data_IF_673183548083
#
_entry.id   IF_673183548083
#
_cell.length_a   1.000
_cell.length_b   1.000
_cell.length_c   1.000
_cell.angle_alpha   90.00
_cell.angle_beta   90.00
_cell.angle_gamma   90.00
#
_symmetry.space_group_name_H-M   'P 1'
#
loop_
_entity.id
_entity.type
_entity.pdbx_description
1 polymer ?
#
# COMPACT_ATOMS: atom_id res chain seq x y z
N UNK A 1 -14.79 -59.16 31.99
CA UNK A 1 -14.63 -59.41 30.69
C UNK A 1 -15.51 -59.13 29.60
N UNK A 2 -15.89 -59.47 28.63
CA UNK A 2 -14.20 -59.83 27.83
C UNK A 2 -14.71 -58.59 26.41
N UNK A 3 -13.22 -58.53 26.00
CA UNK A 3 -12.38 -58.67 24.52
C UNK A 3 -13.79 -58.41 23.61
N UNK A 4 -13.54 -57.66 22.33
CA UNK A 4 -13.61 -58.36 20.54
C UNK A 4 -12.70 -57.79 19.93
N UNK A 5 -12.23 -58.87 19.18
CA UNK A 5 -10.83 -58.51 18.28
C UNK A 5 -11.18 -57.60 16.65
N UNK A 6 -9.97 -56.78 16.47
CA UNK A 6 -9.29 -57.43 15.47
C UNK A 6 -9.80 -57.53 14.38
N UNK A 7 -9.01 -56.85 13.22
CA UNK A 7 -8.58 -57.54 12.23
C UNK A 7 -7.62 -56.95 10.92
N UNK A 8 -6.37 -56.94 11.02
CA UNK A 8 -5.32 -56.54 9.87
C UNK A 8 -5.67 -56.99 8.72
N UNK A 9 -5.73 -56.30 7.70
CA UNK A 9 -5.53 -56.57 6.46
C UNK A 9 -4.13 -55.21 5.70
N UNK A 10 -2.86 -55.65 6.06
CA UNK A 10 -1.77 -55.67 5.15
C UNK A 10 -2.59 -56.66 3.53
N UNK A 11 -2.16 -55.88 2.43
CA UNK A 11 -1.47 -56.42 1.10
C UNK A 11 -0.73 -55.43 0.24
N UNK A 12 0.22 -56.28 0.53
CA UNK A 12 1.83 -55.65 -0.29
C UNK A 12 1.38 -56.07 -1.61
N UNK A 13 1.98 -55.86 -2.90
CA UNK A 13 1.81 -56.03 -3.96
C UNK A 13 3.18 -55.24 -4.50
N UNK A 14 4.39 -55.88 -4.69
CA UNK A 14 5.06 -55.71 -5.66
C UNK A 14 5.01 -55.82 -7.02
N UNK A 15 5.47 -54.39 -8.13
CA UNK A 15 5.72 -55.21 -9.27
C UNK A 15 7.14 -54.16 -9.57
N UNK A 16 8.24 -54.76 -9.74
CA UNK A 16 9.18 -54.12 -10.56
C UNK A 16 9.04 -54.03 -12.42
N UNK A 17 9.51 -53.06 -12.82
CA UNK A 17 9.29 -53.31 -14.55
C UNK A 17 10.03 -51.67 -14.63
N UNK A 18 10.94 -52.50 -15.58
CA UNK A 18 12.49 -51.89 -15.99
C UNK A 18 12.41 -50.33 -16.89
N UNK A 19 13.28 -49.51 -16.35
CA UNK A 19 14.02 -49.02 -17.54
C UNK A 19 13.74 -48.50 -18.96
N UNK A 20 13.49 -47.19 -18.72
CA UNK A 20 13.81 -46.46 -20.44
C UNK A 20 14.50 -45.11 -19.80
N UNK A 21 15.75 -44.88 -19.62
CA UNK A 21 16.62 -43.71 -19.59
C UNK A 21 16.56 -43.04 -20.65
N UNK A 22 15.11 -42.12 -21.19
CA UNK A 22 15.05 -40.77 -22.25
C UNK A 22 16.07 -39.80 -21.29
N UNK A 23 17.01 -39.44 -22.09
CA UNK A 23 17.70 -38.40 -21.89
C UNK A 23 17.44 -37.14 -22.84
N UNK A 24 16.37 -36.42 -22.18
CA UNK A 24 15.32 -35.01 -22.56
C UNK A 24 16.37 -34.38 -22.59
N UNK A 25 16.93 -34.19 -23.42
CA UNK A 25 17.91 -33.00 -23.12
C UNK A 25 17.16 -31.54 -23.11
N UNK A 26 16.70 -30.92 -22.40
CA UNK A 26 16.21 -29.97 -21.14
C UNK A 26 16.88 -29.20 -22.09
N UNK A 27 16.19 -28.20 -22.90
CA UNK A 27 16.78 -27.30 -23.89
C UNK A 27 16.26 -25.87 -22.35
N UNK A 28 17.75 -25.71 -21.72
CA UNK A 28 17.24 -24.24 -21.23
C UNK A 28 17.00 -23.16 -21.94
N UNK A 29 15.62 -23.58 -22.03
CA UNK A 29 14.63 -21.96 -23.23
C UNK A 29 15.23 -20.98 -21.91
N UNK A 30 15.94 -20.03 -21.95
CA UNK A 30 16.24 -19.15 -20.73
C UNK A 30 14.70 -18.62 -21.04
N UNK A 31 14.08 -18.74 -20.13
CA UNK A 31 12.60 -17.93 -20.27
C UNK A 31 13.15 -16.07 -19.88
N UNK A 32 12.99 -15.76 -21.25
CA UNK A 32 13.37 -14.75 -21.95
C UNK A 32 12.27 -13.79 -20.05
N UNK A 33 12.81 -13.58 -19.12
CA UNK A 33 12.15 -12.85 -17.87
C UNK A 33 10.99 -11.66 -18.65
N UNK A 34 9.68 -11.95 -19.00
CA UNK A 34 8.94 -10.86 -19.40
C UNK A 34 8.54 -10.09 -18.51
N UNK A 35 8.98 -8.37 -18.83
CA UNK A 35 8.85 -7.38 -18.00
C UNK A 35 7.58 -7.35 -17.55
N UNK A 36 7.28 -7.67 -16.64
CA UNK A 36 6.30 -7.24 -15.61
C UNK A 36 5.71 -5.52 -15.78
N UNK A 37 4.57 -5.63 -16.32
CA UNK A 37 4.42 -4.30 -16.68
C UNK A 37 4.12 -3.45 -15.30
N UNK A 38 4.57 -2.56 -14.62
CA UNK A 38 4.40 -1.72 -13.74
C UNK A 38 2.79 -1.24 -13.52
N UNK A 39 2.31 -1.56 -12.43
CA UNK A 39 0.77 -0.81 -12.22
C UNK A 39 0.63 0.59 -11.12
N UNK A 40 0.06 0.76 -11.36
CA UNK A 40 0.05 2.33 -10.35
C UNK A 40 -1.32 1.97 -9.20
N UNK A 41 -1.05 2.03 -7.88
CA UNK A 41 -1.99 1.81 -6.69
C UNK A 41 -1.58 2.68 -5.55
N UNK A 42 -3.00 2.90 -5.19
CA UNK A 42 -3.09 4.13 -3.62
C UNK A 42 -1.98 3.37 -2.87
N UNK A 43 -1.04 4.09 -2.24
CA UNK A 43 -0.36 3.46 -1.21
C UNK A 43 -0.49 4.53 0.42
N UNK A 44 -1.22 4.09 1.45
CA UNK A 44 -0.89 5.23 2.63
C UNK A 44 -0.55 4.27 3.67
N UNK A 45 0.21 4.90 4.07
CA UNK A 45 0.90 3.94 5.31
C UNK A 45 0.54 4.98 7.01
N UNK A 46 0.03 4.73 7.56
CA UNK A 46 -0.39 5.19 9.19
C UNK A 46 0.21 4.43 10.13
N UNK A 47 1.14 5.02 10.81
CA UNK A 47 2.08 4.29 12.55
C UNK A 47 1.04 4.74 13.23
N UNK A 48 1.03 3.92 14.56
CA UNK A 48 0.34 3.56 16.24
C UNK A 48 0.40 5.13 16.61
N UNK A 49 0.47 5.98 16.05
CA UNK A 49 0.52 7.74 16.98
C UNK A 49 -0.80 8.23 15.77
N UNK A 50 -1.49 7.77 14.63
CA UNK A 50 -1.88 8.16 13.81
C UNK A 50 -1.87 8.92 12.60
N UNK A 51 -0.05 9.12 12.47
CA UNK A 51 0.73 9.64 11.70
C UNK A 51 1.24 9.16 10.46
N UNK A 52 0.51 9.94 9.37
CA UNK A 52 1.08 9.65 7.86
C UNK A 52 2.03 9.51 7.64
N UNK A 53 2.43 8.62 7.20
CA UNK A 53 4.46 7.97 6.85
C UNK A 53 4.22 8.60 5.37
N UNK A 54 3.46 8.07 4.74
CA UNK A 54 3.25 7.87 3.16
C UNK A 54 1.69 7.82 2.71
N UNK A 55 1.72 8.63 1.58
CA UNK A 55 0.09 8.72 1.01
C UNK A 55 0.74 9.32 -0.39
N UNK A 56 0.34 8.59 -1.60
CA UNK A 56 1.22 8.50 -2.95
C UNK A 56 0.42 7.33 -3.55
N UNK A 57 0.38 7.80 -5.23
CA UNK A 57 0.08 6.75 -6.34
C UNK A 57 1.23 6.31 -6.16
N UNK A 58 1.80 4.95 -5.60
CA UNK A 58 3.12 4.04 -5.70
C UNK A 58 3.21 3.32 -7.44
N UNK A 59 4.14 3.03 -7.95
CA UNK A 59 3.58 2.42 -8.46
C UNK A 59 4.96 0.64 -8.38
N UNK A 60 4.32 -0.45 -8.92
CA UNK A 60 4.87 -1.61 -8.76
C UNK A 60 4.80 -2.12 -9.68
N UNK A 61 5.84 -3.36 -10.00
CA UNK A 61 6.09 -3.63 -11.17
C UNK A 61 6.72 -5.42 -10.91
N UNK A 62 8.03 -5.21 -10.94
CA UNK A 62 8.65 -6.99 -11.20
C UNK A 62 9.09 -7.13 -9.65
N UNK A 63 9.36 -8.44 -9.44
CA UNK A 63 9.52 -8.87 -7.69
C UNK A 63 10.82 -8.22 -7.67
N UNK A 64 11.48 -8.28 -5.96
CA UNK A 64 12.37 -6.96 -5.47
C UNK A 64 12.74 -7.63 -4.65
N UNK A 65 14.68 -7.68 -4.34
CA UNK A 65 14.83 -8.13 -3.44
C UNK A 65 15.00 -7.12 -2.45
N UNK A 66 14.69 -8.24 -0.98
CA UNK A 66 14.61 -7.51 0.12
C UNK A 66 15.54 -8.03 1.38
N UNK A 67 16.54 -7.81 2.01
CA UNK A 67 16.96 -7.72 3.21
C UNK A 67 16.25 -8.09 4.37
N UNK A 68 15.70 -9.48 4.88
CA UNK A 68 15.44 -9.44 6.39
C UNK A 68 15.99 -9.48 7.53
N UNK A 69 15.33 -8.80 8.50
CA UNK A 69 15.98 -7.89 9.61
C UNK A 69 15.86 -8.72 10.83
N UNK A 70 16.82 -9.58 11.54
CA UNK A 70 17.18 -10.18 12.23
C UNK A 70 16.80 -9.77 13.79
N UNK A 71 16.29 -8.09 13.67
CA UNK A 71 15.88 -7.65 15.03
C UNK A 71 14.10 -7.78 14.31
N UNK A 72 13.40 -8.33 13.62
CA UNK A 72 11.67 -8.11 13.50
C UNK A 72 11.01 -9.27 14.31
N UNK A 73 11.45 -8.99 15.21
CA UNK A 73 11.19 -10.01 16.18
C UNK A 73 9.83 -9.65 16.78
N UNK A 74 9.30 -9.50 16.23
CA UNK A 74 7.37 -8.32 16.55
C UNK A 74 6.11 -9.87 16.90
N UNK A 75 6.48 -10.59 16.56
CA UNK A 75 5.94 -12.16 16.78
C UNK A 75 6.54 -13.03 17.80
N UNK A 76 7.92 -12.52 18.32
CA UNK A 76 8.43 -13.90 19.21
C UNK A 76 10.09 -13.09 19.06
N UNK A 77 9.96 -13.18 20.70
CA UNK A 77 12.20 -13.14 20.59
C UNK A 77 12.75 -13.90 19.60
N UNK A 78 12.54 -14.92 19.08
CA UNK A 78 13.19 -16.09 18.00
C UNK A 78 13.00 -15.73 16.60
N UNK A 79 11.91 -15.30 16.48
CA UNK A 79 10.57 -14.42 15.26
C UNK A 79 11.98 -13.37 14.35
N UNK A 80 12.94 -13.24 14.70
CA UNK A 80 13.71 -12.41 14.28
C UNK A 80 14.08 -13.18 12.68
N UNK A 81 14.53 -12.02 11.41
CA UNK A 81 14.57 -12.52 10.04
C UNK A 81 16.41 -12.74 10.18
N UNK A 82 15.96 -13.98 9.00
CA UNK A 82 16.97 -14.98 9.18
C UNK A 82 18.85 -13.74 8.84
N UNK A 83 18.47 -12.89 8.07
CA UNK A 83 19.08 -11.65 7.62
C UNK A 83 19.71 -11.97 5.90
N UNK A 84 18.82 -12.78 5.19
CA UNK A 84 19.21 -13.60 4.14
C UNK A 84 18.48 -12.26 3.10
N UNK A 85 18.79 -12.61 1.79
CA UNK A 85 18.19 -12.07 1.02
C UNK A 85 17.01 -12.86 0.40
N UNK A 86 15.81 -12.49 0.11
CA UNK A 86 14.62 -12.67 0.32
C UNK A 86 13.77 -12.27 -0.98
N UNK A 87 13.00 -12.90 -1.75
CA UNK A 87 12.63 -12.25 -3.02
C UNK A 87 10.58 -11.81 -2.42
N UNK A 88 10.26 -11.01 -3.03
CA UNK A 88 9.11 -10.89 -2.41
C UNK A 88 8.46 -10.41 -3.76
N UNK A 89 7.09 -11.43 -4.09
CA UNK A 89 6.07 -11.23 -5.33
C UNK A 89 5.84 -10.19 -5.54
N UNK A 90 5.68 -10.26 -7.43
CA UNK A 90 5.07 -8.81 -7.49
C UNK A 90 4.25 -9.05 -8.85
N UNK A 91 3.27 -8.46 -8.98
CA UNK A 91 3.06 -7.34 -8.24
C UNK A 91 1.98 -7.60 -6.78
N UNK A 92 2.31 -7.28 -5.71
CA UNK A 92 1.48 -7.37 -4.29
C UNK A 92 1.63 -6.35 -3.31
N UNK A 93 0.95 -5.75 -2.32
CA UNK A 93 0.68 -5.11 -1.15
C UNK A 93 1.97 -4.84 -0.96
N UNK A 94 2.75 -5.79 -0.69
CA UNK A 94 4.29 -5.84 0.18
C UNK A 94 5.64 -5.05 -1.08
N UNK A 95 5.20 -5.67 -2.26
CA UNK A 95 5.54 -5.08 -3.32
C UNK A 95 5.92 -3.75 -3.66
N UNK A 96 4.73 -3.27 -3.67
CA UNK A 96 4.03 -1.63 -3.38
C UNK A 96 4.54 -0.97 -2.47
N UNK A 97 4.72 -1.40 -0.71
CA UNK A 97 5.38 -1.19 -0.06
C UNK A 97 6.82 -0.77 -0.12
N UNK A 98 7.56 -1.53 -0.44
CA UNK A 98 8.97 -1.70 -0.98
C UNK A 98 9.31 -1.08 -2.02
N UNK A 99 8.61 -0.76 -2.10
CA UNK A 99 8.93 0.43 -3.88
C UNK A 99 8.86 1.35 -3.24
N UNK A 100 7.64 2.16 -2.57
CA UNK A 100 7.20 3.35 -1.96
C UNK A 100 8.75 3.69 -0.57
N UNK A 101 9.13 2.35 -0.25
CA UNK A 101 10.13 2.80 0.62
C UNK A 101 12.10 3.12 -0.21
N UNK A 102 11.62 2.87 -1.16
CA UNK A 102 12.97 3.37 -2.64
C UNK A 102 12.91 4.14 -2.67
N UNK A 103 10.97 5.47 -2.67
CA UNK A 103 11.72 6.70 -2.93
C UNK A 103 10.83 7.88 -1.48
N UNK A 104 10.50 7.27 -0.53
CA UNK A 104 9.90 7.52 0.22
C UNK A 104 10.75 7.00 1.64
N UNK A 105 11.51 7.89 2.21
CA UNK A 105 12.75 7.81 3.74
C UNK A 105 11.99 7.55 4.53
N UNK A 106 10.47 8.14 4.86
CA UNK A 106 9.57 7.83 5.92
C UNK A 106 9.09 6.31 6.31
N UNK A 107 9.12 5.46 4.80
CA UNK A 107 8.60 3.79 4.51
C UNK A 107 9.92 3.26 4.77
N UNK A 108 11.56 3.98 5.05
CA UNK A 108 12.71 2.71 4.88
C UNK A 108 13.13 3.07 6.42
N UNK A 109 13.66 2.21 6.87
CA UNK A 109 13.80 0.52 6.83
C UNK A 109 12.34 0.13 7.05
N UNK A 110 12.61 -0.92 5.60
CA UNK A 110 11.24 -2.10 6.78
C UNK A 110 12.15 -3.29 7.20
N UNK A 111 11.57 -3.67 8.04
CA UNK A 111 11.66 -4.45 8.86
C UNK A 111 11.21 -5.78 9.06
N UNK A 112 11.74 -6.93 8.58
CA UNK A 112 10.63 -7.81 8.06
C UNK A 112 11.68 -9.09 8.47
N UNK A 113 10.62 -9.89 8.45
CA UNK A 113 11.60 -11.31 8.86
C UNK A 113 10.72 -12.53 8.14
N UNK A 114 11.55 -13.29 7.68
CA UNK A 114 11.56 -14.75 7.16
C UNK A 114 10.77 -16.09 8.00
N UNK A 115 10.70 -15.92 9.15
CA UNK A 115 10.99 -17.08 10.33
C UNK A 115 9.60 -17.80 9.86
N UNK A 116 8.85 -17.28 8.79
CA UNK A 116 7.45 -18.23 8.73
C UNK A 116 7.58 -19.25 7.52
N UNK A 117 7.00 -20.26 7.51
CA UNK A 117 7.19 -20.96 6.30
C UNK A 117 5.84 -20.80 5.06
N UNK A 118 5.11 -19.77 5.51
CA UNK A 118 4.09 -19.54 4.82
C UNK A 118 3.99 -17.41 4.12
N UNK A 119 5.02 -17.18 4.37
CA UNK A 119 5.59 -16.25 3.68
C UNK A 119 6.64 -15.16 4.87
N UNK A 120 6.16 -13.93 4.24
CA UNK A 120 7.24 -12.84 5.02
C UNK A 120 6.07 -11.65 6.09
N UNK A 121 6.95 -12.05 7.64
CA UNK A 121 6.17 -11.02 8.35
C UNK A 121 6.54 -9.64 8.35
N UNK A 122 6.04 -8.46 8.60
CA UNK A 122 6.51 -7.01 8.40
C UNK A 122 6.39 -6.73 10.07
N UNK A 123 7.44 -6.28 10.71
CA UNK A 123 7.90 -6.25 12.01
C UNK A 123 7.60 -4.26 11.84
N UNK A 124 7.87 -3.49 10.53
CA UNK A 124 8.42 -2.19 11.25
C UNK A 124 8.15 -1.77 9.60
N UNK A 125 7.89 -0.08 9.52
CA UNK A 125 8.26 1.02 8.34
C UNK A 125 8.36 2.10 9.20
N UNK A 126 9.78 2.51 8.19
CA UNK A 126 10.52 3.37 8.71
C UNK A 126 11.25 3.29 10.28
N UNK A 127 10.47 4.50 11.22
CA UNK A 127 10.89 4.29 12.69
C UNK A 127 9.87 3.95 13.34
N UNK A 128 8.58 3.24 13.07
CA UNK A 128 7.30 2.71 13.29
C UNK A 128 7.77 1.34 13.25
N UNK A 129 7.64 0.60 14.60
CA UNK A 129 8.32 -0.71 14.99
C UNK A 129 6.82 -1.31 15.35
N UNK A 130 6.40 -2.27 15.21
CA UNK A 130 5.13 -3.09 16.01
C UNK A 130 5.85 -3.25 17.21
N UNK A 131 5.36 -3.36 18.32
CA UNK A 131 5.47 -4.00 19.50
C UNK A 131 5.32 -5.54 19.46
N UNK A 132 5.00 -6.16 20.15
CA UNK A 132 5.21 -8.26 20.85
C UNK A 132 3.37 -8.28 20.66
N UNK A 133 2.81 -6.90 21.30
CA UNK A 133 1.30 -7.58 21.19
C UNK A 133 0.27 -6.54 20.27
N UNK A 134 1.23 -5.96 18.81
CA UNK A 134 0.47 -5.31 17.77
C UNK A 134 1.05 -6.21 16.58
N UNK A 135 0.74 -5.24 15.44
CA UNK A 135 0.95 -6.16 14.11
C UNK A 135 0.65 -4.38 13.14
N UNK A 136 1.03 -4.84 11.69
CA UNK A 136 1.03 -4.16 10.81
C UNK A 136 -0.30 -4.67 10.03
N UNK A 137 -1.66 -4.21 10.28
CA UNK A 137 -2.51 -4.27 9.37
C UNK A 137 -2.41 -4.07 7.88
N UNK A 138 -3.26 -4.44 7.07
CA UNK A 138 -3.56 -4.77 5.51
C UNK A 138 -4.72 -3.97 5.35
N UNK A 139 -4.99 -2.99 4.65
CA UNK A 139 -6.64 -2.79 3.87
C UNK A 139 -6.53 -2.38 2.46
N UNK A 140 -7.36 -3.47 1.89
CA UNK A 140 -7.35 -3.46 0.37
C UNK A 140 -8.48 -3.06 -0.21
N UNK A 141 -8.23 -1.89 -0.81
CA UNK A 141 -9.89 -1.62 -1.32
C UNK A 141 -11.04 -1.12 0.43
N UNK A 142 -10.36 -0.50 1.06
CA UNK A 142 -10.81 -0.19 2.30
C UNK A 142 -11.68 -1.31 3.30
N UNK A 143 -11.19 -2.72 2.62
CA UNK A 143 -11.54 -3.60 3.70
C UNK A 143 -10.14 -4.64 4.27
N UNK A 144 -10.68 -5.20 5.34
CA UNK A 144 -8.98 -6.04 6.24
C UNK A 144 -8.73 -7.07 4.61
N UNK A 145 -7.53 -7.06 4.53
CA UNK A 145 -7.25 -8.29 3.71
C UNK A 145 -6.74 -9.10 4.73
N UNK A 146 -7.34 -10.52 4.05
CA UNK A 146 -7.54 -12.11 4.72
C UNK A 146 -5.65 -13.14 4.36
N UNK A 147 -4.67 -12.28 3.90
CA UNK A 147 -3.49 -12.85 3.09
C UNK A 147 -3.00 -11.85 3.72
N UNK A 148 -1.37 -12.31 3.73
CA UNK A 148 -0.27 -11.63 3.99
C UNK A 148 0.06 -11.04 2.74
N UNK A 149 0.51 -9.57 2.92
CA UNK A 149 1.07 -8.85 1.71
C UNK A 149 1.85 -9.28 0.77
N UNK A 150 2.71 -10.22 0.79
CA UNK A 150 3.56 -10.94 0.10
C UNK A 150 2.87 -11.87 -1.23
N UNK A 151 1.29 -11.79 -0.16
CA UNK A 151 0.21 -12.94 -1.41
C UNK A 151 -0.85 -12.01 -1.35
N UNK A 152 -1.00 -10.99 -1.28
CA UNK A 152 -2.36 -9.83 -1.44
C UNK A 152 -1.89 -9.37 -3.27
N UNK A 153 -2.34 -10.15 -3.99
CA UNK A 153 -2.26 -8.87 -4.76
C UNK A 153 -2.51 -7.75 -5.49
N UNK A 154 -2.09 -6.91 -6.49
CA UNK A 154 -2.13 -5.69 -6.04
C UNK A 154 -2.49 -5.31 -7.86
N UNK A 155 -3.62 -4.51 -8.16
CA UNK A 155 -3.86 -4.30 -9.47
C UNK A 155 -3.84 -2.53 -9.51
N UNK A 156 -3.97 -2.10 -10.80
CA UNK A 156 -4.26 -0.78 -11.40
C UNK A 156 -5.27 -0.07 -10.50
N UNK A 157 -5.18 1.00 -9.60
CA UNK A 157 -6.26 2.03 -9.13
C UNK A 157 -6.89 0.91 -7.58
N UNK A 158 -6.25 0.17 -7.11
CA UNK A 158 -6.60 -0.41 -6.09
C UNK A 158 -6.03 0.44 -4.67
N UNK A 159 -6.69 1.07 -3.82
CA UNK A 159 -6.41 1.31 -2.60
C UNK A 159 -5.90 0.47 -1.35
N UNK A 160 -4.29 0.68 -1.41
CA UNK A 160 -3.37 -0.28 -0.31
C UNK A 160 -3.21 0.74 0.45
N UNK A 161 -3.73 0.60 2.03
CA UNK A 161 -3.32 0.97 2.83
C UNK A 161 -2.78 0.55 4.39
N UNK A 162 -1.35 0.43 4.72
CA UNK A 162 -0.90 -0.20 5.78
C UNK A 162 -0.88 0.74 7.08
N UNK A 163 -1.19 -0.07 8.35
CA UNK A 163 -1.73 0.78 9.69
C UNK A 163 -1.51 -0.21 10.98
N UNK A 164 -0.49 0.41 11.96
CA UNK A 164 0.12 -0.33 12.77
C UNK A 164 -0.91 -0.42 13.70
N UNK A 165 -1.74 -1.53 14.16
CA UNK A 165 -2.37 -1.60 15.52
C UNK A 165 -1.52 -1.81 16.99
N UNK A 166 -1.31 -1.34 17.65
CA UNK A 166 -0.34 -1.09 18.71
C UNK A 166 -0.86 -2.69 19.83
N UNK A 167 -2.28 -2.65 19.99
CA UNK A 167 -2.40 -3.96 21.00
C UNK A 167 -3.33 -4.90 20.17
N UNK A 168 -3.39 -6.17 19.77
CA UNK A 168 -4.44 -7.24 18.98
C UNK A 168 -5.67 -7.02 19.54
N UNK A 169 -5.95 -6.72 20.92
CA UNK A 169 -7.04 -6.88 21.55
C UNK A 169 -8.07 -5.29 21.38
N UNK A 170 -7.12 -4.70 20.88
CA UNK A 170 -8.09 -3.37 20.16
C UNK A 170 -8.90 -3.72 18.95
N UNK A 171 -9.95 -3.49 19.18
CA UNK A 171 -10.97 -3.06 18.07
C UNK A 171 -10.20 -2.55 16.61
N UNK A 172 -10.31 -3.28 15.74
CA UNK A 172 -9.74 -2.68 13.88
C UNK A 172 -10.81 -1.06 14.11
N UNK A 173 -9.53 -0.16 14.24
CA UNK A 173 -9.88 1.37 14.15
C UNK A 173 -10.73 1.51 12.69
N UNK A 174 -11.67 2.14 12.69
CA UNK A 174 -12.61 2.67 11.30
C UNK A 174 -11.04 3.83 10.57
N UNK A 175 -11.28 3.20 8.85
CA UNK A 175 -10.87 3.97 7.80
C UNK A 175 -11.48 5.42 7.35
N UNK A 176 -11.29 6.35 7.89
CA UNK A 176 -11.77 7.48 7.32
C UNK A 176 -11.31 7.77 5.76
N UNK A 177 -12.12 8.09 4.95
CA UNK A 177 -11.82 8.52 3.73
C UNK A 177 -12.55 10.05 3.50
N UNK A 178 -11.76 10.86 2.81
CA UNK A 178 -12.50 12.28 2.60
C UNK A 178 -12.29 12.58 0.83
N UNK A 179 -13.37 12.81 0.63
CA UNK A 179 -14.20 13.41 -1.22
C UNK A 179 -14.24 14.79 -0.71
N UNK A 180 -13.74 15.66 -1.89
CA UNK A 180 -13.60 17.24 -1.60
C UNK A 180 -14.17 17.19 -2.77
N UNK A 181 -15.41 18.03 -2.96
CA UNK A 181 -15.21 18.02 -4.75
C UNK A 181 -14.63 19.75 -4.96
N UNK A 182 -14.73 20.11 -6.08
CA UNK A 182 -14.42 21.97 -6.40
C UNK A 182 -14.75 22.52 -5.85
N UNK A 183 -14.14 23.95 -5.06
CA UNK A 183 -14.57 25.34 -5.01
C UNK A 183 -15.36 25.90 -5.72
N UNK A 184 -16.39 26.43 -4.98
CA UNK A 184 -17.76 26.92 -5.49
C UNK A 184 -17.61 28.23 -4.63
N UNK A 185 -17.77 29.67 -4.77
CA UNK A 185 -18.11 30.20 -4.08
C UNK A 185 -16.75 30.74 -3.57
N UNK A 186 -16.05 30.19 -3.24
CA UNK A 186 -14.75 29.72 -2.03
C UNK A 186 -15.40 29.05 -0.85
N UNK A 187 -15.93 28.32 -0.91
CA UNK A 187 -16.68 27.09 -0.14
C UNK A 187 -16.26 25.46 -0.86
N UNK A 188 -15.71 24.71 0.12
CA UNK A 188 -15.28 23.58 -0.33
C UNK A 188 -16.10 22.35 -0.08
N UNK A 189 -17.12 21.83 -0.55
CA UNK A 189 -18.17 20.65 0.31
C UNK A 189 -17.24 19.45 0.18
N UNK A 190 -17.21 19.33 1.26
CA UNK A 190 -16.59 17.60 1.80
C UNK A 190 -17.58 16.68 2.12
N UNK A 191 -17.17 15.63 2.19
CA UNK A 191 -17.77 14.37 2.47
C UNK A 191 -16.94 13.35 2.98
N UNK A 192 -17.13 13.41 4.43
CA UNK A 192 -16.32 12.11 4.96
C UNK A 192 -16.90 10.79 5.29
N UNK A 193 -16.47 9.73 5.06
CA UNK A 193 -17.17 8.38 4.69
C UNK A 193 -16.04 7.62 6.40
N UNK A 194 -16.29 6.98 6.88
CA UNK A 194 -16.26 5.67 7.34
C UNK A 194 -15.94 4.22 6.92
N UNK A 195 -14.71 3.44 6.53
CA UNK A 195 -15.40 1.90 6.42
C UNK A 195 -14.67 0.85 8.00
N UNK A 196 -15.54 0.34 8.25
CA UNK A 196 -14.86 -0.79 8.84
C UNK A 196 -14.42 -1.88 8.55
N UNK A 197 -13.48 -2.79 9.38
CA UNK A 197 -12.65 -3.80 8.86
C UNK A 197 -13.17 -4.64 7.63
N UNK A 198 -14.57 -4.84 7.54
CA UNK A 198 -15.25 -5.55 6.06
C UNK A 198 -15.19 -4.83 5.19
N UNK A 199 -14.77 -3.63 5.40
CA UNK A 199 -15.20 -2.46 4.08
C UNK A 199 -16.60 -2.37 4.08
N UNK A 200 -17.13 -2.10 5.40
CA UNK A 200 -18.84 -1.43 4.75
C UNK A 200 -18.58 0.45 5.31
N UNK A 201 -19.09 0.76 3.97
CA UNK A 201 -18.98 2.22 4.17
C UNK A 201 -20.24 2.91 5.11
N UNK A 202 -20.13 3.69 6.31
CA UNK A 202 -21.07 4.76 6.68
C UNK A 202 -20.70 6.08 6.04
N UNK A 203 -21.23 7.02 6.96
CA UNK A 203 -21.19 8.11 7.14
C UNK A 203 -20.14 8.49 8.26
N UNK A 204 -19.27 9.17 8.06
CA UNK A 204 -18.49 9.99 9.65
C UNK A 204 -19.12 10.65 9.92
N UNK A 205 -20.32 10.52 10.91
CA UNK A 205 -21.07 11.66 11.56
C UNK A 205 -19.70 12.52 12.82
N UNK A 206 -19.79 13.60 13.03
CA UNK A 206 -18.87 14.60 13.90
C UNK A 206 -17.69 14.44 13.68
N UNK A 207 -16.98 13.92 12.66
CA UNK A 207 -15.42 13.99 12.05
C UNK A 207 -15.30 15.42 11.85
N UNK A 208 -13.90 16.08 12.60
CA UNK A 208 -13.75 17.37 12.28
C UNK A 208 -12.83 16.98 10.99
N UNK A 209 -12.70 18.05 10.42
CA UNK A 209 -11.94 18.36 9.09
C UNK A 209 -11.48 19.26 9.15
N UNK A 210 -10.14 19.62 8.77
CA UNK A 210 -9.18 20.62 8.49
C UNK A 210 -9.59 21.98 7.78
N UNK A 211 -10.02 23.44 8.13
CA UNK A 211 -10.90 24.12 8.02
C UNK A 211 -11.97 24.50 7.89
N UNK A 212 -12.60 22.66 8.18
CA UNK A 212 -14.22 23.64 8.55
C UNK A 212 -14.33 24.07 9.62
N UNK A 213 -15.60 25.13 9.61
CA UNK A 213 -15.92 25.16 11.37
C UNK A 213 -17.10 24.73 11.77
N UNK A 214 -17.59 23.70 10.98
CA UNK A 214 -18.39 22.47 11.77
C UNK A 214 -17.61 21.40 11.78
N UNK A 215 -18.12 20.32 12.27
CA UNK A 215 -17.66 19.10 12.16
C UNK A 215 -18.97 18.32 11.23
N UNK A 216 -18.77 16.94 10.92
CA UNK A 216 -19.23 16.60 9.63
C UNK A 216 -21.06 16.39 10.21
N UNK A 217 -22.02 16.36 9.88
CA UNK A 217 -23.49 16.37 9.87
C UNK A 217 -23.41 14.92 9.79
N UNK A 218 -24.92 14.27 9.60
CA UNK A 218 -25.43 12.87 9.94
C UNK A 218 -25.26 12.00 8.53
N UNK A 219 -24.92 12.84 7.50
CA UNK A 219 -24.75 12.90 5.97
C UNK A 219 -23.36 12.75 5.93
N UNK A 220 -22.27 13.35 6.96
CA UNK A 220 -20.60 12.98 6.96
C UNK A 220 -20.48 13.85 5.95
N UNK A 221 -21.56 14.93 5.95
CA UNK A 221 -21.20 16.07 5.44
C UNK A 221 -20.31 17.17 6.49
N UNK A 222 -19.53 18.55 5.80
CA UNK A 222 -19.20 19.65 6.04
C UNK A 222 -18.67 20.39 4.78
N UNK A 223 -18.29 22.03 5.17
CA UNK A 223 -18.09 22.78 3.98
C UNK A 223 -16.55 23.28 4.66
N UNK A 224 -15.45 23.37 3.93
CA UNK A 224 -14.33 23.91 4.09
C UNK A 224 -14.04 25.13 3.54
N UNK A 225 -13.90 26.22 4.20
CA UNK A 225 -13.84 27.70 3.79
C UNK A 225 -12.43 28.02 2.78
N UNK A 226 -12.11 28.36 1.55
CA UNK A 226 -11.15 28.28 1.23
C UNK A 226 -11.03 29.71 0.11
N UNK A 227 -10.53 30.89 0.64
CA UNK A 227 -10.15 32.15 -0.22
C UNK A 227 -8.99 32.12 -0.83
N UNK A 228 -8.87 32.12 -2.06
CA UNK A 228 -7.33 32.33 -2.94
C UNK A 228 -6.34 31.41 -2.43
N UNK A 229 -6.74 30.69 -1.85
CA UNK A 229 -5.26 29.70 -1.39
C UNK A 229 -5.66 27.76 -1.87
N UNK A 230 -4.49 27.29 -1.95
CA UNK A 230 -4.49 26.05 -1.54
C UNK A 230 -4.33 25.52 -0.46
N UNK A 231 -5.47 24.29 -0.50
CA UNK A 231 -5.84 24.15 1.01
C UNK A 231 -5.30 22.10 1.49
N UNK A 232 -4.53 22.09 2.26
CA UNK A 232 -4.87 20.76 2.20
C UNK A 232 -6.04 20.32 3.63
N UNK A 233 -6.70 19.20 2.87
CA UNK A 233 -7.81 18.68 4.03
C UNK A 233 -7.80 17.40 4.57
N UNK A 234 -7.67 17.14 5.58
CA UNK A 234 -8.00 15.44 6.29
C UNK A 234 -9.34 15.80 6.92
N UNK A 235 -9.74 14.81 7.50
CA UNK A 235 -10.82 14.61 8.36
C UNK A 235 -10.06 13.67 9.75
N UNK A 236 -10.20 13.59 11.05
CA UNK A 236 -9.82 12.64 12.08
C UNK A 236 -11.36 12.49 12.64
N UNK A 237 -11.17 11.75 13.65
CA UNK A 237 -12.63 11.18 14.40
C UNK A 237 -11.86 9.98 15.49
N UNK A 238 -12.05 10.42 16.63
CA UNK A 238 -11.62 9.60 17.65
C UNK A 238 -11.68 8.14 17.78
N UNK A 239 -10.77 7.66 17.66
CA UNK A 239 -10.31 5.69 17.66
C UNK A 239 -10.49 5.34 15.88
N UNK A 240 -10.84 6.28 15.79
CA UNK A 240 -10.72 6.36 13.60
C UNK A 240 -9.13 6.45 12.98
N UNK A 241 -8.80 5.80 12.16
CA UNK A 241 -7.73 5.86 11.45
C UNK A 241 -8.02 7.57 11.15
N UNK A 242 -7.12 8.47 10.45
CA UNK A 242 -7.49 9.84 9.73
C UNK A 242 -7.85 9.89 8.54
N UNK A 243 -8.06 10.60 7.87
CA UNK A 243 -8.73 10.12 6.19
C UNK A 243 -7.52 10.36 5.24
N UNK A 244 -7.07 9.93 4.19
CA UNK A 244 -6.94 10.44 2.67
C UNK A 244 -6.82 12.47 3.02
N UNK A 245 -5.32 13.02 3.05
CA UNK A 245 -5.28 13.82 2.32
C UNK A 245 -5.75 14.74 0.87
N UNK A 246 -6.44 15.40 1.03
CA UNK A 246 -7.18 15.64 -0.59
C UNK A 246 -6.83 17.69 -0.13
N UNK A 247 -5.73 18.09 -1.22
CA UNK A 247 -5.60 18.98 -1.40
C UNK A 247 -6.38 19.80 -2.81
N UNK A 248 -6.75 20.97 -2.35
CA UNK A 248 -8.00 21.62 -3.08
C UNK A 248 -7.18 23.13 -3.40
N UNK A 249 -7.56 22.91 -4.60
CA UNK A 249 -6.86 24.39 -5.55
C UNK A 249 -8.25 25.13 -5.54
N UNK A 250 -8.29 26.52 -5.10
CA UNK A 250 -9.34 27.66 -5.11
C UNK A 250 -9.47 27.81 -6.32
N UNK A 251 -10.48 28.50 -7.17
CA UNK A 251 -10.99 29.45 -8.36
C UNK A 251 -9.86 30.47 -8.61
N UNK A 252 -9.85 31.20 -7.18
CA UNK A 252 -9.07 32.38 -7.61
C UNK A 252 -7.59 32.38 -7.45
N UNK A 253 -6.82 31.01 -7.27
CA UNK A 253 -5.32 30.61 -7.49
C UNK A 253 -5.27 30.35 -8.66
N UNK A 254 -4.95 32.06 -9.68
CA UNK A 254 -5.06 32.03 -11.16
C UNK A 254 -3.98 30.67 -11.95
N UNK A 255 -3.27 30.20 -10.89
CA UNK A 255 -2.30 29.02 -11.35
C UNK A 255 -2.42 28.00 -10.35
N UNK A 256 -2.95 26.83 -10.28
CA UNK A 256 -2.56 25.93 -8.88
C UNK A 256 -0.85 25.63 -8.90
N UNK A 257 -0.26 25.46 -7.87
CA UNK A 257 1.55 24.74 -7.82
C UNK A 257 1.17 24.11 -8.60
N UNK A 258 2.68 23.37 -8.72
CA UNK A 258 2.85 21.74 -9.39
C UNK A 258 2.99 21.06 -7.81
N UNK A 259 2.50 20.11 -7.30
CA UNK A 259 2.66 19.35 -6.45
C UNK A 259 1.38 18.98 -4.95
N UNK A 260 0.60 19.99 -5.47
CA UNK A 260 -0.31 20.69 -4.54
C UNK A 260 -1.32 18.76 -4.66
N UNK A 261 -2.01 18.31 -6.00
CA UNK A 261 -2.64 16.77 -5.52
C UNK A 261 -1.68 16.16 -5.24
N UNK A 262 -0.91 15.81 -4.98
CA UNK A 262 -0.33 14.60 -4.30
C UNK A 262 1.05 14.24 -4.72
N UNK A 263 1.13 13.24 -4.12
CA UNK A 263 2.42 12.60 -5.20
C UNK A 263 2.05 11.01 -5.88
N UNK A 264 3.17 11.03 -7.00
CA UNK A 264 3.55 10.19 -7.57
C UNK A 264 4.74 9.13 -7.57
N UNK A 265 4.86 8.01 -7.74
CA UNK A 265 6.32 7.85 -7.25
C UNK A 265 6.51 6.34 -8.39
N UNK A 266 7.39 6.25 -9.02
CA UNK A 266 7.85 5.08 -9.56
C UNK A 266 8.35 3.49 -8.86
N UNK A 267 8.79 2.92 -9.44
CA UNK A 267 9.90 1.64 -9.04
C UNK A 267 11.63 1.64 -9.45
N UNK A 268 11.88 1.02 -9.47
CA UNK A 268 13.61 0.50 -10.04
C UNK A 268 13.69 0.35 -11.45
N UNK A 269 12.49 0.12 -11.63
CA UNK A 269 12.35 -0.36 -13.37
C UNK A 269 11.53 0.57 -14.16
N UNK A 270 11.48 0.08 -15.67
CA UNK A 270 11.45 1.84 -16.39
C UNK A 270 10.01 1.85 -16.69
N UNK A 271 9.64 2.85 -15.75
CA UNK A 271 8.06 3.46 -15.85
C UNK A 271 7.76 4.07 -16.67
N UNK A 272 6.53 3.95 -17.10
CA UNK A 272 6.04 4.80 -18.05
C UNK A 272 4.69 5.32 -17.06
N UNK A 273 4.77 6.30 -16.35
CA UNK A 273 4.26 7.22 -15.43
C UNK A 273 3.20 8.80 -16.55
N UNK A 274 1.91 8.19 -16.15
CA UNK A 274 1.15 9.44 -16.80
C UNK A 274 0.03 10.00 -15.98
N UNK A 275 0.40 11.69 -16.15
CA UNK A 275 -0.29 12.48 -14.93
C UNK A 275 -0.82 13.44 -15.45
N UNK A 276 -2.27 13.49 -15.43
CA UNK A 276 -3.36 14.60 -15.31
C UNK A 276 -3.80 15.26 -14.52
N UNK A 277 -3.06 15.33 -13.30
CA UNK A 277 -3.28 16.55 -12.29
C UNK A 277 -1.99 17.01 -11.96
N UNK A 278 -1.69 18.35 -11.23
CA UNK A 278 -0.07 18.95 -10.98
C UNK A 278 0.14 18.14 -9.66
N UNK A 279 0.80 17.07 -10.13
CA UNK A 279 1.93 16.21 -8.54
C UNK A 279 3.22 16.29 -8.41
N UNK A 280 3.64 15.95 -7.38
CA UNK A 280 5.35 15.53 -7.26
C UNK A 280 5.55 14.63 -8.11
N UNK A 281 6.20 14.23 -9.07
CA UNK A 281 6.62 12.77 -9.42
C UNK A 281 7.94 12.31 -8.55
N UNK A 282 7.79 10.71 -8.30
CA UNK A 282 9.18 10.57 -7.55
C UNK A 282 10.10 9.46 -8.68
N UNK A 283 10.48 9.56 -9.71
CA UNK A 283 10.93 8.76 -10.83
C UNK A 283 11.74 7.91 -9.40
N UNK A 284 11.87 6.15 -9.60
CA UNK A 284 12.89 5.11 -8.96
C UNK A 284 14.16 5.42 -9.71
N UNK A 285 14.83 4.54 -9.40
CA UNK A 285 16.05 3.97 -9.88
C UNK A 285 15.96 3.61 -11.40
N UNK A 286 15.39 3.39 -12.32
CA UNK A 286 15.30 2.92 -12.72
C UNK A 286 14.94 4.28 -14.00
N UNK A 287 14.58 3.87 -15.41
CA UNK A 287 14.58 4.72 -16.64
C UNK A 287 13.01 5.38 -16.98
N UNK A 288 12.36 6.19 -16.49
CA UNK A 288 11.16 6.66 -15.94
C UNK A 288 10.76 7.69 -16.78
N UNK A 289 9.65 7.54 -18.04
CA UNK A 289 9.07 8.36 -18.49
C UNK A 289 7.93 8.68 -18.56
N UNK A 290 7.76 9.83 -18.18
CA UNK A 290 6.86 10.60 -17.53
C UNK A 290 6.08 11.35 -18.64
N UNK A 291 4.49 10.83 -18.67
CA UNK A 291 3.90 11.68 -19.94
C UNK A 291 2.54 12.54 -19.56
N UNK A 292 2.84 13.78 -19.59
CA UNK A 292 1.89 14.71 -18.73
C UNK A 292 0.57 15.33 -19.91
N UNK A 293 -0.36 15.55 -19.57
CA UNK A 293 -1.73 15.62 -20.31
C UNK A 293 -1.50 17.02 -19.82
N UNK A 294 -2.14 18.08 -20.84
CA UNK A 294 -2.87 19.44 -20.56
C UNK A 294 -2.15 19.96 -19.45
N UNK A 295 -1.11 20.66 -20.05
CA UNK A 295 -0.36 21.91 -19.19
C UNK A 295 0.01 22.41 -17.84
N UNK A 296 -0.37 20.79 -17.09
CA UNK A 296 -0.18 20.32 -15.99
C UNK A 296 1.54 20.50 -15.25
N UNK A 297 1.06 21.14 -14.29
CA UNK A 297 2.51 22.07 -13.58
C UNK A 297 3.12 20.59 -12.43
N UNK A 298 3.93 19.97 -12.67
CA UNK A 298 4.64 18.49 -11.77
C UNK A 298 6.13 19.15 -12.00
N UNK A 299 6.39 18.61 -10.65
CA UNK A 299 7.68 18.42 -9.74
C UNK A 299 8.35 16.96 -10.57
N UNK A 300 9.70 17.05 -11.17
CA UNK A 300 9.99 15.78 -11.51
C UNK A 300 11.49 15.49 -10.36
N UNK A 301 11.59 15.04 -9.78
CA UNK A 301 12.91 14.47 -9.64
C UNK A 301 13.66 12.95 -10.05
N UNK A 302 14.51 12.56 -10.17
CA UNK A 302 15.13 11.56 -10.70
C UNK A 302 14.79 11.12 -12.24
N UNK A 303 14.11 11.49 -13.03
CA UNK A 303 13.83 10.77 -14.27
C UNK A 303 14.09 11.14 -15.92
N UNK A 304 14.39 10.15 -16.18
CA UNK A 304 15.15 10.25 -17.62
C UNK A 304 14.68 11.26 -18.74
N UNK A 305 13.12 10.94 -18.91
CA UNK A 305 12.81 11.80 -19.34
C UNK A 305 11.01 12.13 -19.12
N UNK A 306 10.90 13.20 -19.73
CA UNK A 306 9.23 14.00 -19.53
C UNK A 306 9.03 14.61 -20.83
N UNK A 307 7.77 14.35 -21.22
CA UNK A 307 7.30 14.67 -22.24
C UNK A 307 5.95 14.94 -22.16
N UNK A 308 5.01 16.17 -22.90
CA UNK A 308 4.16 16.55 -22.71
C UNK A 308 3.55 15.85 -23.80
N UNK A 309 2.28 15.65 -23.41
CA UNK A 309 1.31 14.64 -24.28
C UNK A 309 0.50 16.00 -25.50
N UNK A 310 0.58 15.78 -26.12
CA UNK A 310 -0.06 16.50 -27.46
C UNK A 310 -1.77 16.03 -27.23
#
# INVERSE_FOLDING_TARGET
MPLNHSRTRAVAFAMVGSLLIAVSFSSVASAAKTKTKSVPAELRVIDGKGRVLAEQTQYTGGPLTVKTDPKATCFGPDDGGSGDKVEIPAPTAFSLLADGGATNKAIKPLSITDAFSFGLGLCGIGKAVSPSTGFWALNVNHAQAESGGDSTAVSSGDSILWYLVEDFNDPSPAELVLKAKKAENGEIPVKVVSYDANGKKTPAVGAGVTGADDVTDAKGKTVVAADGKVVAITATLDGALPSNEVAVCTVRAKKCPAGYAGIVAGTKGNDKIKIDAPVTVLCGGGRDVVKVKGGVRFKAKGCEQVQEAK
#
